data_IF_703289758556
#
_entry.id   IF_703289758556
#
_cell.length_a   1.000
_cell.length_b   1.000
_cell.length_c   1.000
_cell.angle_alpha   90.00
_cell.angle_beta   90.00
_cell.angle_gamma   90.00
#
_symmetry.space_group_name_H-M   'P 1'
#
loop_
_entity.id
_entity.type
_entity.pdbx_description
1 polymer ?
#
# COMPACT_ATOMS: atom_id res chain seq x y z
N UNK A 1 15.54 1.75 -10.77
CA UNK A 1 14.57 1.85 -11.21
C UNK A 1 14.22 0.60 -10.73
N UNK A 2 12.52 0.39 -10.93
CA UNK A 2 12.00 -0.93 -10.50
C UNK A 2 12.83 -2.25 -10.74
N UNK A 3 12.69 -2.41 -12.05
CA UNK A 3 13.32 -3.53 -12.72
C UNK A 3 14.59 -4.25 -12.26
N UNK A 4 15.35 -2.70 -11.66
CA UNK A 4 16.91 -2.89 -11.17
C UNK A 4 16.45 -3.55 -9.76
N UNK A 5 15.79 -3.05 -9.09
CA UNK A 5 15.29 -3.60 -8.09
C UNK A 5 14.66 -5.23 -8.11
N UNK A 6 13.96 -5.20 -9.00
CA UNK A 6 13.47 -6.60 -8.97
C UNK A 6 15.01 -7.58 -9.71
N UNK A 7 15.80 -7.17 -10.44
CA UNK A 7 17.12 -8.01 -10.77
C UNK A 7 18.01 -7.90 -9.18
N UNK A 8 18.06 -7.33 -8.47
CA UNK A 8 18.68 -7.32 -7.36
C UNK A 8 17.90 -8.72 -6.41
N UNK A 9 16.49 -8.82 -6.29
CA UNK A 9 16.07 -9.35 -5.14
C UNK A 9 15.76 -10.70 -6.01
N UNK A 10 15.89 -11.07 -7.81
CA UNK A 10 15.79 -12.55 -8.07
C UNK A 10 17.51 -12.56 -8.44
N UNK A 11 18.65 -11.98 -8.24
CA UNK A 11 19.96 -12.49 -8.26
C UNK A 11 20.30 -13.62 -7.31
N UNK A 12 21.07 -14.61 -8.20
CA UNK A 12 21.38 -15.79 -7.63
C UNK A 12 22.25 -15.50 -6.44
N UNK A 13 22.87 -14.87 -6.62
CA UNK A 13 24.05 -14.75 -5.44
C UNK A 13 23.47 -13.89 -4.06
N UNK A 14 22.41 -13.67 -4.38
CA UNK A 14 21.08 -12.94 -2.87
C UNK A 14 20.48 -14.06 -2.85
N UNK A 15 20.96 -14.43 -1.32
CA UNK A 15 20.50 -15.83 -0.99
C UNK A 15 18.96 -15.60 -0.03
N UNK A 16 19.37 -14.32 0.99
CA UNK A 16 18.35 -13.54 1.79
C UNK A 16 18.16 -12.22 1.56
N UNK A 17 16.94 -11.72 2.49
CA UNK A 17 16.65 -10.53 2.79
C UNK A 17 16.56 -10.31 4.13
N UNK A 18 17.36 -9.22 4.54
CA UNK A 18 17.96 -9.55 6.13
C UNK A 18 17.73 -7.89 6.37
N UNK A 19 16.59 -7.36 7.25
CA UNK A 19 16.31 -6.14 7.48
C UNK A 19 16.16 -6.10 9.44
N UNK A 20 17.09 -5.34 9.81
CA UNK A 20 16.95 -4.61 11.23
C UNK A 20 16.40 -3.18 11.80
N UNK A 21 15.39 -3.10 11.11
CA UNK A 21 14.10 -1.93 10.51
C UNK A 21 13.76 -1.75 12.16
N UNK A 22 13.80 -0.56 13.08
CA UNK A 22 12.99 -0.17 13.97
C UNK A 22 11.57 -0.31 14.03
N UNK A 23 10.72 -0.33 12.96
CA UNK A 23 9.38 -0.05 12.69
C UNK A 23 9.36 0.01 11.09
N UNK A 24 8.41 -0.87 10.64
CA UNK A 24 7.48 -0.34 9.58
C UNK A 24 6.09 -0.40 9.78
N UNK A 25 5.70 0.59 8.63
CA UNK A 25 4.13 0.21 8.66
C UNK A 25 3.51 -0.86 7.92
N UNK A 26 4.25 -0.92 7.33
CA UNK A 26 3.92 -2.31 5.97
C UNK A 26 4.64 -3.13 5.46
N UNK A 27 6.54 -2.23 5.39
CA UNK A 27 7.10 -3.17 4.95
C UNK A 27 7.42 -3.62 3.16
N UNK A 28 6.86 -2.59 2.67
CA UNK A 28 6.82 -2.59 1.17
C UNK A 28 8.59 -3.86 0.48
N UNK A 29 9.49 -3.44 0.87
CA UNK A 29 10.33 -3.83 0.45
C UNK A 29 10.38 -5.64 1.11
N UNK A 30 10.23 -6.05 2.54
CA UNK A 30 9.94 -6.67 2.78
C UNK A 30 9.11 -7.55 2.11
N UNK A 31 7.82 -7.53 1.42
CA UNK A 31 6.90 -8.32 0.51
C UNK A 31 7.58 -8.40 -0.51
N UNK A 32 8.17 -7.75 -1.23
CA UNK A 32 8.75 -7.95 -2.76
C UNK A 32 9.64 -8.72 -2.32
N UNK A 33 10.71 -8.91 -1.66
CA UNK A 33 12.30 -9.74 -1.55
C UNK A 33 11.62 -11.06 -0.66
N UNK A 34 9.70 -11.20 -0.53
CA UNK A 34 9.27 -12.56 0.07
C UNK A 34 8.87 -12.89 -1.39
N UNK A 35 8.49 -11.58 -2.24
CA UNK A 35 8.19 -12.73 -3.64
C UNK A 35 9.08 -13.49 -4.40
N UNK A 36 10.41 -13.22 -4.13
CA UNK A 36 11.45 -13.37 -4.91
C UNK A 36 11.97 -14.84 -4.83
N UNK A 37 11.06 -15.57 -3.58
CA UNK A 37 11.17 -17.04 -3.06
C UNK A 37 12.60 -16.96 -1.42
N UNK A 38 13.10 -15.98 -1.72
CA UNK A 38 14.25 -15.84 -0.55
C UNK A 38 13.63 -16.12 0.68
N UNK A 39 14.80 -16.14 1.82
CA UNK A 39 14.27 -16.14 3.06
C UNK A 39 14.05 -14.80 3.82
N UNK A 40 13.18 -14.41 3.93
CA UNK A 40 13.03 -13.09 4.74
C UNK A 40 13.59 -13.28 6.72
N UNK A 41 14.58 -12.20 6.85
CA UNK A 41 14.87 -12.31 8.35
C UNK A 41 14.69 -10.61 9.19
N UNK A 42 13.92 -10.53 9.43
CA UNK A 42 12.60 -9.46 10.17
C UNK A 42 12.35 -9.31 11.38
N UNK A 43 12.29 -8.16 12.08
CA UNK A 43 12.01 -7.68 13.38
C UNK A 43 10.69 -8.65 13.64
N UNK A 44 10.29 -9.29 14.60
CA UNK A 44 9.12 -9.73 15.19
C UNK A 44 7.98 -8.79 15.44
N UNK A 45 7.88 -7.52 14.58
CA UNK A 45 7.40 -6.10 15.34
C UNK A 45 7.30 -5.28 14.01
N UNK A 46 5.74 -4.82 13.99
CA UNK A 46 5.49 -3.97 13.00
C UNK A 46 4.31 -4.67 12.03
N UNK A 47 4.31 -4.03 10.89
CA UNK A 47 3.16 -4.09 9.84
C UNK A 47 3.88 -5.12 9.09
N UNK A 48 4.97 -5.70 9.06
CA UNK A 48 5.51 -7.00 7.84
C UNK A 48 5.10 -8.67 8.84
N UNK A 49 4.22 -8.10 10.04
CA UNK A 49 4.10 -10.21 10.76
C UNK A 49 3.02 -10.09 10.31
N UNK A 50 2.30 -8.91 9.70
CA UNK A 50 1.27 -9.22 8.29
C UNK A 50 0.99 -10.48 7.32
N UNK A 51 2.01 -10.72 7.19
CA UNK A 51 2.52 -11.37 5.91
C UNK A 51 3.86 -12.35 5.99
N UNK A 52 4.83 -11.88 7.22
CA UNK A 52 5.89 -12.67 7.61
C UNK A 52 5.26 -13.67 8.68
N UNK A 53 5.36 -14.58 8.41
CA UNK A 53 5.00 -15.88 9.36
C UNK A 53 6.29 -16.71 10.14
N UNK A 54 6.00 -17.44 11.25
CA UNK A 54 7.14 -17.71 11.73
C UNK A 54 7.22 -19.40 11.33
N UNK A 55 6.25 -19.35 10.36
CA UNK A 55 6.72 -20.94 9.93
C UNK A 55 7.39 -20.55 8.32
N UNK A 56 7.45 -19.53 7.68
CA UNK A 56 8.40 -19.14 6.25
C UNK A 56 9.30 -18.16 6.63
N UNK A 57 9.48 -17.86 7.57
CA UNK A 57 10.03 -16.49 7.34
C UNK A 57 11.06 -16.76 9.05
N UNK A 58 11.88 -15.84 9.09
CA UNK A 58 12.58 -15.65 10.13
C UNK A 58 12.21 -14.48 11.13
N UNK A 59 11.90 -14.61 12.00
CA UNK A 59 11.34 -13.30 12.74
C UNK A 59 11.95 -13.14 13.86
N UNK A 60 12.68 -12.24 14.19
CA UNK A 60 13.57 -11.82 15.21
C UNK A 60 13.01 -11.09 16.23
N UNK A 61 13.39 -11.78 17.47
CA UNK A 61 12.53 -11.20 18.77
C UNK A 61 13.16 -10.04 19.07
N UNK A 62 12.80 -9.25 20.02
CA UNK A 62 12.81 -7.98 20.68
C UNK A 62 12.19 -7.21 21.71
N UNK A 63 12.85 -5.69 21.91
CA UNK A 63 11.55 -5.20 22.59
C UNK A 63 12.10 -3.75 22.34
N UNK A 64 10.69 -2.93 22.85
CA UNK A 64 10.65 -1.18 22.70
C UNK A 64 11.66 -0.87 23.56
N UNK A 65 12.39 0.07 23.18
CA UNK A 65 13.24 0.90 24.17
C UNK A 65 13.79 2.52 23.28
N UNK A 66 13.18 3.49 24.43
CA UNK A 66 13.56 4.23 24.03
C UNK A 66 14.47 5.04 23.07
N UNK A 67 13.27 5.51 21.91
CA UNK A 67 14.83 6.72 21.18
C UNK A 67 16.35 7.48 21.87
N UNK A 68 17.28 6.82 21.54
CA UNK A 68 18.58 7.85 21.93
C UNK A 68 18.02 9.05 21.42
N UNK A 69 18.29 9.96 22.74
CA UNK A 69 18.46 11.83 22.53
C UNK A 69 18.82 12.20 20.69
N UNK A 70 20.23 11.71 20.65
CA UNK A 70 20.91 11.85 19.50
C UNK A 70 20.26 11.68 18.29
N UNK A 71 19.32 10.79 18.06
CA UNK A 71 18.46 10.16 17.13
C UNK A 71 16.90 10.84 16.99
N UNK A 72 17.08 11.54 18.08
CA UNK A 72 15.48 12.09 18.07
C UNK A 72 15.80 13.32 17.35
N UNK A 73 14.60 13.36 16.03
CA UNK A 73 14.73 14.55 15.32
C UNK A 73 13.17 15.50 15.64
N UNK A 74 13.89 17.02 15.96
CA UNK A 74 12.71 17.63 16.71
C UNK A 74 11.62 18.17 15.35
N UNK A 75 10.29 18.02 15.95
CA UNK A 75 9.20 18.20 14.86
C UNK A 75 8.76 16.94 14.04
N UNK A 76 9.65 15.82 14.25
CA UNK A 76 9.07 14.55 13.87
C UNK A 76 9.03 13.55 14.95
N UNK A 77 9.68 12.98 15.82
CA UNK A 77 9.37 12.33 17.13
C UNK A 77 8.67 12.91 18.07
N UNK A 78 7.52 12.33 18.77
CA UNK A 78 7.01 12.82 19.57
C UNK A 78 7.72 12.10 21.02
N UNK A 79 7.12 12.82 22.29
CA UNK A 79 7.68 12.45 23.63
C UNK A 79 7.03 11.16 23.93
N UNK A 80 8.97 10.48 24.19
CA UNK A 80 8.33 9.12 24.72
C UNK A 80 8.43 7.97 23.86
N UNK A 81 8.74 8.48 22.58
CA UNK A 81 8.96 7.44 21.50
C UNK A 81 9.63 6.84 21.68
N UNK A 82 9.76 5.38 21.25
CA UNK A 82 10.43 4.13 21.49
C UNK A 82 10.19 3.56 20.06
N UNK A 83 11.27 2.96 19.62
CA UNK A 83 11.81 1.94 18.89
C UNK A 83 11.98 0.83 19.43
N UNK A 84 11.35 0.00 18.18
CA UNK A 84 11.82 -1.67 18.44
C UNK A 84 13.51 -2.08 18.09
N UNK A 85 14.35 -2.73 18.84
CA UNK A 85 14.94 -3.38 18.65
C UNK A 85 15.38 -4.66 18.69
N UNK A 86 15.73 -5.21 18.06
CA UNK A 86 15.76 -6.83 17.97
C UNK A 86 16.76 -7.27 19.10
N UNK A 87 16.79 -8.56 19.43
CA UNK A 87 17.56 -9.39 20.05
C UNK A 87 19.26 -9.37 18.95
N UNK A 88 20.59 -8.79 19.10
CA UNK A 88 20.87 -8.75 18.31
C UNK A 88 22.01 -10.52 18.25
N UNK A 89 22.21 -11.05 19.59
CA UNK A 89 22.84 -11.97 19.88
C UNK A 89 22.06 -13.33 18.98
N UNK A 90 20.73 -13.31 19.10
CA UNK A 90 19.78 -14.33 18.18
C UNK A 90 19.68 -14.39 17.20
N UNK A 91 19.62 -12.86 16.74
CA UNK A 91 19.69 -12.59 15.30
C UNK A 91 21.39 -12.82 14.61
N UNK A 92 22.35 -13.02 15.13
CA UNK A 92 23.96 -13.23 14.92
C UNK A 92 23.59 -14.78 14.86
N UNK A 93 23.07 -15.39 16.14
CA UNK A 93 22.64 -17.17 15.73
C UNK A 93 22.01 -17.17 14.54
N UNK A 94 20.65 -16.81 14.49
CA UNK A 94 20.12 -17.30 13.06
C UNK A 94 20.49 -16.80 11.74
N UNK A 95 21.21 -15.58 11.89
CA UNK A 95 21.81 -15.92 10.27
C UNK A 95 23.14 -16.61 10.03
N UNK A 96 23.95 -17.23 11.18
CA UNK A 96 24.83 -18.38 11.13
C UNK A 96 24.15 -19.77 10.66
N UNK A 97 22.64 -19.65 11.50
CA UNK A 97 21.80 -20.99 10.96
C UNK A 97 21.03 -21.05 9.14
N UNK A 98 20.79 -19.82 8.77
CA UNK A 98 20.56 -19.90 7.60
C UNK A 98 21.84 -19.97 6.42
N UNK A 99 23.18 -19.68 7.13
CA UNK A 99 23.91 -19.49 6.18
C UNK A 99 24.55 -21.31 6.14
N UNK A 100 24.59 -22.00 7.19
CA UNK A 100 25.07 -23.46 7.17
C UNK A 100 23.40 -24.43 6.72
N UNK A 101 22.48 -23.93 6.95
CA UNK A 101 21.65 -24.67 6.65
C UNK A 101 20.42 -24.10 5.68
N UNK A 102 21.14 -23.45 4.54
CA UNK A 102 20.21 -22.52 3.67
C UNK A 102 19.19 -23.31 3.40
N UNK A 103 19.56 -25.01 2.56
CA UNK A 103 18.76 -25.88 1.86
C UNK A 103 17.17 -25.78 2.41
N UNK A 104 16.92 -25.38 4.06
CA UNK A 104 15.89 -25.52 4.92
C UNK A 104 14.89 -24.60 4.61
N UNK A 105 15.41 -23.44 4.71
CA UNK A 105 15.30 -22.00 4.51
C UNK A 105 15.15 -21.60 2.97
N UNK A 106 15.69 -22.63 1.69
CA UNK A 106 14.94 -21.77 1.01
C UNK A 106 13.41 -22.67 0.59
N UNK A 107 13.01 -23.92 0.84
CA UNK A 107 12.13 -24.33 1.11
C UNK A 107 10.93 -23.27 1.96
N UNK A 108 11.46 -23.08 3.12
CA UNK A 108 10.55 -21.96 3.66
C UNK A 108 10.24 -20.55 2.89
N UNK A 109 11.54 -19.89 2.15
CA UNK A 109 11.38 -18.87 1.69
C UNK A 109 10.20 -19.03 0.30
N UNK A 110 10.21 -20.03 -0.54
CA UNK A 110 9.82 -20.63 -1.58
C UNK A 110 7.76 -20.50 -1.53
N UNK A 111 7.41 -21.39 -0.11
CA UNK A 111 6.26 -21.19 0.73
C UNK A 111 5.54 -20.05 0.91
N UNK A 112 6.48 -19.21 1.63
CA UNK A 112 6.10 -17.42 2.07
C UNK A 112 5.88 -16.98 0.39
N UNK A 113 6.38 -17.31 -0.70
CA UNK A 113 6.11 -16.28 -1.89
C UNK A 113 4.76 -16.83 -2.39
N UNK A 114 4.63 -18.24 -2.28
CA UNK A 114 3.25 -18.85 -2.63
C UNK A 114 2.55 -18.02 -1.62
N UNK A 115 2.55 -18.16 -0.55
CA UNK A 115 0.95 -17.79 0.12
C UNK A 115 1.00 -16.08 -0.02
N UNK A 116 2.20 -15.35 -0.12
CA UNK A 116 1.88 -13.69 -0.36
C UNK A 116 1.41 -13.58 -1.74
N UNK A 117 2.16 -13.99 -2.74
CA UNK A 117 1.43 -13.91 -4.37
C UNK A 117 0.23 -14.20 -4.13
N UNK A 118 -0.64 -15.60 -3.97
CA UNK A 118 -2.15 -14.93 -3.73
C UNK A 118 -2.65 -14.17 -2.95
N UNK A 119 -2.41 -13.70 -1.76
CA UNK A 119 -2.88 -13.07 -0.84
C UNK A 119 -2.71 -11.24 -1.10
N UNK A 120 -1.20 -10.97 -1.78
CA UNK A 120 -1.05 -9.54 -2.38
C UNK A 120 -1.01 -10.00 -3.94
N UNK A 121 -1.14 -10.12 -4.00
CA UNK A 121 -2.09 -9.95 -5.81
C UNK A 121 -3.23 -8.97 -6.04
N UNK A 122 -3.51 -8.73 -7.43
CA UNK A 122 -4.23 -7.53 -7.30
C UNK A 122 -5.68 -8.05 -6.82
N UNK A 123 -5.78 -9.44 -7.64
CA UNK A 123 -7.08 -10.35 -7.48
C UNK A 123 -7.49 -10.70 -6.03
N UNK A 124 -6.59 -11.28 -5.38
CA UNK A 124 -6.37 -11.34 -3.85
C UNK A 124 -7.01 -10.45 -3.04
N UNK A 125 -6.26 -9.03 -3.23
CA UNK A 125 -6.51 -7.49 -2.69
C UNK A 125 -7.55 -6.68 -2.93
N UNK A 126 -8.21 -7.17 -4.54
CA UNK A 126 -9.50 -6.82 -4.65
C UNK A 126 -10.45 -7.94 -4.12
N UNK A 127 -10.40 -9.00 -3.92
CA UNK A 127 -10.96 -9.81 -3.10
C UNK A 127 -12.09 -9.60 -1.58
N UNK A 128 -10.59 -9.17 -1.39
CA UNK A 128 -10.32 -8.52 0.08
C UNK A 128 -11.38 -7.28 0.43
N UNK A 129 -10.77 -6.14 -0.35
CA UNK A 129 -11.94 -5.00 -0.75
C UNK A 129 -13.03 -5.06 -0.78
N UNK A 130 -13.86 -6.23 -1.68
CA UNK A 130 -14.97 -6.23 -1.83
C UNK A 130 -15.81 -6.90 -0.57
N UNK A 131 -15.09 -7.71 0.04
CA UNK A 131 -15.54 -8.26 1.25
C UNK A 131 -15.43 -7.43 2.58
N UNK A 132 -14.56 -6.54 2.80
CA UNK A 132 -14.55 -5.52 3.28
C UNK A 132 -16.09 -4.60 2.85
N UNK A 133 -15.95 -3.90 1.86
CA UNK A 133 -17.39 -3.26 1.44
C UNK A 133 -18.71 -3.56 1.37
N UNK A 134 -18.57 -5.31 1.49
CA UNK A 134 -20.08 -5.87 1.16
C UNK A 134 -20.15 -6.33 3.20
N UNK A 135 -19.34 -6.16 4.06
CA UNK A 135 -19.68 -6.01 5.15
C UNK A 135 -19.94 -5.16 6.45
N UNK A 136 -19.00 -3.89 5.57
CA UNK A 136 -19.13 -1.98 6.14
C UNK A 136 -20.29 -1.54 5.46
N UNK A 137 -19.93 -1.54 4.17
CA UNK A 137 -21.19 -0.33 3.80
C UNK A 137 -22.69 -0.48 3.87
N UNK A 138 -23.02 0.15 4.26
CA UNK A 138 -24.88 0.68 4.24
C UNK A 138 -25.17 -0.39 2.72
N UNK A 139 -26.29 -1.03 3.09
CA UNK A 139 -27.21 -1.33 1.55
C UNK A 139 -27.84 -0.11 1.11
N UNK A 140 -27.01 0.65 -0.33
CA UNK A 140 -28.25 1.82 -0.68
C UNK A 140 -29.76 1.00 -1.37
N UNK A 141 -30.51 1.45 -1.21
CA UNK A 141 -31.98 1.07 -2.01
C UNK A 141 -31.52 1.40 -3.54
N UNK A 142 -31.53 0.52 -4.36
CA UNK A 142 -31.71 0.86 -5.67
C UNK A 142 -32.02 2.22 -6.21
N UNK A 143 -31.19 2.78 -7.12
CA UNK A 143 -31.95 4.57 -6.89
C UNK A 143 -33.05 3.86 -8.09
N UNK A 144 -34.40 4.29 -7.42
CA UNK A 144 -35.97 4.40 -8.54
C UNK A 144 -35.70 4.00 -9.55
N UNK A 145 -35.85 3.20 -10.32
CA UNK A 145 -36.05 3.36 -11.92
C UNK A 145 -36.14 4.27 -12.47
N UNK A 146 -35.67 4.85 -13.68
CA UNK A 146 -35.44 5.47 -14.23
C UNK A 146 -36.94 6.37 -14.61
N UNK A 147 -37.62 7.19 -13.94
CA UNK A 147 -38.72 7.45 -14.55
C UNK A 147 -38.42 8.42 -15.97
N UNK A 148 -39.34 7.64 -17.11
CA UNK A 148 -38.80 8.07 -18.17
C UNK A 148 -39.56 8.97 -17.97
N UNK A 149 -38.88 10.48 -18.33
CA UNK A 149 -39.46 11.88 -17.85
C UNK A 149 -39.43 11.93 -19.52
N UNK A 150 -41.06 11.88 -19.76
CA UNK A 150 -41.66 12.28 -21.15
C UNK A 150 -41.48 13.68 -21.36
N UNK A 151 -40.10 14.39 -20.84
CA UNK A 151 -40.50 16.06 -21.39
C UNK A 151 -41.36 16.17 -22.82
N UNK A 152 -41.92 17.47 -22.93
CA UNK A 152 -43.11 17.69 -23.35
C UNK A 152 -42.28 18.14 -24.61
N UNK A 153 -42.79 17.80 -25.93
CA UNK A 153 -42.17 17.91 -27.29
C UNK A 153 -42.12 19.57 -26.76
N UNK A 154 -40.63 20.50 -27.12
CA UNK A 154 -40.99 21.45 -27.38
C UNK A 154 -41.89 22.02 -28.59
N UNK A 155 -42.49 22.79 -28.81
CA UNK A 155 -43.53 23.30 -29.82
C UNK A 155 -42.47 24.47 -30.52
N UNK A 156 -41.93 24.66 -31.69
CA UNK A 156 -41.18 25.22 -32.28
C UNK A 156 -41.60 27.00 -32.43
N UNK A 157 -41.25 27.60 -31.75
CA UNK A 157 -41.61 29.08 -31.27
C UNK A 157 -40.97 29.46 -33.14
N UNK A 158 -41.91 29.76 -34.00
CA UNK A 158 -41.87 30.17 -35.31
C UNK A 158 -41.37 32.38 -34.60
N UNK A 159 -40.23 32.12 -34.41
CA UNK A 159 -39.96 33.56 -34.31
C UNK A 159 -39.74 34.35 -35.60
N UNK A 160 -41.05 35.00 -35.98
CA UNK A 160 -40.85 35.87 -37.16
C UNK A 160 -39.54 36.65 -36.49
N UNK A 161 -38.91 36.97 -38.03
CA UNK A 161 -37.76 37.78 -37.45
C UNK A 161 -37.60 39.11 -36.79
N UNK A 162 -36.80 39.07 -36.07
CA UNK A 162 -36.69 40.53 -35.30
C UNK A 162 -37.04 41.92 -36.10
N UNK A 163 -37.91 42.58 -35.44
CA UNK A 163 -38.14 44.01 -36.20
C UNK A 163 -36.90 44.95 -36.64
N UNK A 164 -36.56 44.76 -37.57
CA UNK A 164 -35.28 45.46 -37.81
C UNK A 164 -35.54 46.91 -37.89
N UNK A 165 -34.36 47.43 -36.81
CA UNK A 165 -34.19 48.59 -36.80
C UNK A 165 -34.49 49.41 -35.06
N UNK A 166 -33.77 48.90 -34.54
CA UNK A 166 -33.16 49.09 -32.89
C UNK A 166 -32.87 50.20 -33.45
N UNK A 167 -33.35 51.45 -33.08
CA UNK A 167 -32.67 52.58 -33.83
C UNK A 167 -31.70 53.20 -32.10
N UNK A 168 -30.23 53.13 -32.12
CA UNK A 168 -29.37 53.58 -30.74
C UNK A 168 -29.86 54.58 -30.66
N UNK A 169 -29.94 55.53 -29.47
CA UNK A 169 -30.22 56.94 -29.14
C UNK A 169 -28.51 57.27 -29.61
N UNK A 170 -28.71 58.77 -30.14
CA UNK A 170 -27.35 59.35 -30.42
C UNK A 170 -26.59 59.85 -29.01
N UNK A 171 -25.60 59.03 -28.77
CA UNK A 171 -24.50 59.80 -27.32
C UNK A 171 -24.59 61.63 -27.71
N UNK A 172 -24.97 62.23 -26.89
CA UNK A 172 -24.62 63.49 -26.91
C UNK A 172 -22.76 63.35 -25.70
N UNK A 173 -21.85 64.32 -26.79
CA UNK A 173 -20.68 64.75 -26.44
C UNK A 173 -20.79 65.83 -25.30
N UNK A 174 -20.60 65.38 -24.10
CA UNK A 174 -20.37 66.57 -23.15
C UNK A 174 -18.66 66.77 -23.45
N UNK A 175 -18.72 67.89 -23.84
CA UNK A 175 -17.96 69.30 -23.68
C UNK A 175 -16.97 69.04 -22.11
#
# INVERSE_FOLDING_TARGET
EDDEINELYNHPKVKAHVSFTHGEGFGRPLLEASLSEKIVIAPNWGGQVDFLTKDNSVLLPGSLNDVKPESLMKGLHVKDTKWFTVNYNYASKMLKDVFENYSKYVVKGKKLAIVNQSKFSLDGMTKQFEQILDKYLPKFEEPAKKVDLKLPKLKKVNLNPPPSKLKLPKLKRVN
#
